data_IF_569511282935
#
_entry.id   IF_569511282935
#
_cell.length_a   1.000
_cell.length_b   1.000
_cell.length_c   1.000
_cell.angle_alpha   90.00
_cell.angle_beta   90.00
_cell.angle_gamma   90.00
#
_symmetry.space_group_name_H-M   'P 1'
#
loop_
_entity.id
_entity.type
_entity.pdbx_description
1 polymer ?
#
# COMPACT_ATOMS: atom_id res chain seq x y z
N UNK A 1 7.76 -30.12 -23.86
CA UNK A 1 7.62 -29.98 -22.37
C UNK A 1 8.06 -30.85 -21.71
N UNK A 2 9.27 -30.63 -21.16
CA UNK A 2 10.33 -31.78 -20.79
C UNK A 2 9.29 -31.69 -19.10
N UNK A 3 9.63 -33.13 -18.00
CA UNK A 3 8.81 -33.59 -17.10
C UNK A 3 8.92 -32.27 -15.92
N UNK A 4 10.18 -31.47 -16.18
CA UNK A 4 10.38 -30.41 -15.24
C UNK A 4 9.17 -29.19 -15.34
N UNK A 5 9.29 -29.09 -16.60
CA UNK A 5 8.44 -28.13 -17.04
C UNK A 5 6.56 -28.33 -16.75
N UNK A 6 6.74 -29.79 -17.15
CA UNK A 6 5.18 -30.02 -16.57
C UNK A 6 5.31 -30.31 -14.50
N UNK A 7 5.98 -30.12 -13.95
CA UNK A 7 5.79 -30.36 -12.41
C UNK A 7 5.63 -28.92 -11.89
N UNK A 8 6.50 -28.12 -12.84
CA UNK A 8 6.16 -26.74 -12.52
C UNK A 8 4.97 -25.61 -12.60
N UNK A 9 4.46 -26.69 -13.98
CA UNK A 9 2.86 -26.23 -13.80
C UNK A 9 1.85 -26.83 -13.57
N UNK A 10 2.15 -28.37 -13.04
CA UNK A 10 0.98 -28.92 -12.09
C UNK A 10 1.71 -28.58 -10.33
N UNK A 11 2.61 -28.14 -10.21
CA UNK A 11 3.15 -27.05 -8.90
C UNK A 11 2.10 -25.40 -8.58
N UNK A 12 2.26 -24.86 -10.08
CA UNK A 12 1.62 -23.33 -9.98
C UNK A 12 -0.05 -23.86 -10.01
N UNK A 13 -0.72 -24.79 -10.98
CA UNK A 13 -1.73 -25.20 -10.81
C UNK A 13 -2.87 -26.02 -9.98
N UNK A 14 -2.04 -26.77 -8.68
CA UNK A 14 -1.54 -27.77 -7.42
C UNK A 14 -1.66 -26.94 -6.14
N UNK A 15 -0.73 -25.59 -6.21
CA UNK A 15 -0.45 -24.75 -5.18
C UNK A 15 -1.90 -24.06 -4.71
N UNK A 16 -1.89 -24.39 -3.49
CA UNK A 16 -3.22 -23.45 -2.38
C UNK A 16 -2.74 -22.28 -2.35
N UNK A 17 -3.85 -21.04 -2.42
CA UNK A 17 -3.14 -19.78 -2.13
C UNK A 17 -2.30 -19.79 -0.88
N UNK A 18 -0.89 -18.86 -0.80
CA UNK A 18 -0.36 -18.00 0.08
C UNK A 18 -0.26 -16.70 0.60
N UNK A 19 -0.72 -17.14 1.83
CA UNK A 19 -0.85 -15.74 2.28
C UNK A 19 0.72 -15.12 2.65
N UNK A 20 0.94 -14.00 2.13
CA UNK A 20 2.44 -12.77 2.35
C UNK A 20 1.90 -11.63 3.09
N UNK A 21 2.53 -11.59 3.91
CA UNK A 21 2.84 -10.45 4.72
C UNK A 21 3.74 -9.69 4.64
N UNK A 22 3.73 -8.16 4.05
CA UNK A 22 4.86 -7.16 3.66
C UNK A 22 4.71 -5.75 4.35
N UNK A 23 5.71 -5.51 5.17
CA UNK A 23 5.38 -4.27 6.05
C UNK A 23 6.53 -3.55 5.31
N UNK A 24 6.78 -2.51 5.02
CA UNK A 24 6.84 -1.00 4.67
C UNK A 24 6.77 0.07 5.93
N UNK A 25 7.84 0.41 6.45
CA UNK A 25 7.38 1.78 7.55
C UNK A 25 8.57 2.85 6.82
N UNK A 26 8.16 4.37 6.73
CA UNK A 26 8.92 5.55 6.85
C UNK A 26 8.74 6.41 8.37
N UNK A 27 10.15 7.25 8.10
CA UNK A 27 10.08 8.34 8.80
C UNK A 27 9.13 9.29 7.64
N UNK A 28 8.37 9.92 8.04
CA UNK A 28 7.67 11.53 7.29
C UNK A 28 8.52 12.28 7.58
N UNK A 29 8.77 13.62 6.97
CA UNK A 29 9.32 14.42 6.82
C UNK A 29 8.56 15.83 7.85
N UNK A 30 7.33 16.02 7.82
CA UNK A 30 6.66 17.55 7.94
C UNK A 30 6.37 17.25 9.35
N UNK A 31 6.85 17.78 10.64
CA UNK A 31 5.92 17.86 11.74
C UNK A 31 4.91 19.03 11.40
N UNK A 32 3.79 18.85 11.26
CA UNK A 32 2.84 19.79 10.89
C UNK A 32 1.62 19.39 10.78
N UNK A 33 0.61 20.47 10.21
CA UNK A 33 -0.72 19.89 9.73
C UNK A 33 -0.72 19.59 8.25
N UNK A 34 -1.30 18.34 8.07
CA UNK A 34 -1.29 17.74 6.44
C UNK A 34 -2.89 18.25 6.45
N UNK A 35 -2.85 19.08 5.05
CA UNK A 35 -4.53 19.00 4.49
C UNK A 35 -4.91 17.74 4.07
N UNK A 36 -6.37 17.13 3.71
CA UNK A 36 -6.86 16.43 3.65
C UNK A 36 -6.22 16.34 1.85
N UNK A 37 -5.75 15.42 1.57
CA UNK A 37 -5.68 14.88 -0.24
C UNK A 37 -4.40 15.32 -0.26
N UNK A 38 -3.46 15.61 0.94
CA UNK A 38 -2.10 15.81 0.71
C UNK A 38 -0.96 14.52 0.43
N UNK A 39 -0.06 14.03 -0.24
CA UNK A 39 0.56 13.42 0.08
C UNK A 39 1.89 12.77 1.15
N UNK A 40 1.53 12.02 1.49
CA UNK A 40 1.92 11.52 2.80
C UNK A 40 3.60 10.50 2.52
N UNK A 41 5.35 10.98 2.59
CA UNK A 41 6.42 10.21 2.42
C UNK A 41 7.38 10.45 3.66
N UNK A 42 8.40 9.75 3.08
CA UNK A 42 10.03 10.48 3.36
C UNK A 42 10.37 11.45 2.31
N UNK A 43 11.64 11.92 2.78
CA UNK A 43 12.69 12.96 2.49
C UNK A 43 12.38 12.46 1.24
N UNK A 44 13.04 11.43 0.42
CA UNK A 44 13.35 10.55 -0.68
C UNK A 44 12.12 10.92 -1.79
N UNK A 45 10.76 10.75 -1.44
CA UNK A 45 9.59 11.57 -2.26
C UNK A 45 9.33 10.41 -3.20
N UNK A 46 9.41 9.21 -2.94
CA UNK A 46 9.75 8.13 -3.43
C UNK A 46 8.43 7.03 -2.99
N UNK A 47 7.55 6.84 -4.10
CA UNK A 47 6.75 5.45 -4.01
C UNK A 47 7.32 4.54 -3.15
N UNK A 48 6.53 3.96 -2.08
CA UNK A 48 6.23 2.91 -1.11
C UNK A 48 6.75 1.39 -1.77
N UNK A 49 7.71 0.87 -1.78
CA UNK A 49 7.82 -0.51 -2.94
C UNK A 49 7.10 -1.58 -1.41
N UNK A 50 6.22 -2.51 -1.70
CA UNK A 50 5.90 -3.87 -1.63
C UNK A 50 6.26 -5.07 -2.29
N UNK A 51 7.33 -5.02 -1.96
CA UNK A 51 8.17 -6.29 -2.50
C UNK A 51 7.65 -7.84 -2.58
N UNK A 52 7.53 -8.52 -3.56
CA UNK A 52 7.11 -10.05 -3.49
C UNK A 52 5.56 -10.18 -3.24
N UNK A 53 4.57 -9.31 -3.75
CA UNK A 53 3.35 -8.90 -3.55
C UNK A 53 3.04 -10.42 -4.52
N UNK A 54 3.49 -11.00 -5.26
CA UNK A 54 3.02 -11.47 -6.13
C UNK A 54 4.17 -12.97 -6.45
N UNK A 55 3.45 -14.12 -6.23
CA UNK A 55 4.84 -14.99 -6.18
C UNK A 55 5.63 -15.42 -7.71
N UNK A 56 5.86 -15.00 -8.30
CA UNK A 56 6.24 -14.92 -9.79
C UNK A 56 6.17 -13.31 -10.29
N UNK A 57 7.38 -13.32 -11.14
CA UNK A 57 7.37 -11.91 -11.90
C UNK A 57 5.93 -11.79 -13.25
N UNK A 58 5.29 -11.08 -12.82
CA UNK A 58 4.06 -10.83 -13.50
C UNK A 58 3.04 -11.68 -12.82
N UNK A 59 3.25 -12.47 -12.20
CA UNK A 59 1.93 -12.85 -11.23
C UNK A 59 0.63 -11.84 -10.93
N UNK A 60 -0.22 -12.66 -10.29
CA UNK A 60 -1.52 -11.66 -9.47
C UNK A 60 -1.80 -12.48 -8.11
N UNK A 61 -2.48 -12.13 -7.69
CA UNK A 61 -3.50 -12.01 -6.09
C UNK A 61 -4.40 -11.28 -5.65
N UNK A 62 -4.69 -11.32 -4.71
CA UNK A 62 -5.63 -10.43 -3.93
C UNK A 62 -4.68 -9.54 -2.59
N UNK A 63 -4.77 -8.06 -2.64
CA UNK A 63 -5.05 -7.62 -1.14
C UNK A 63 -5.88 -8.19 -0.21
N UNK A 64 -5.70 -8.52 0.51
CA UNK A 64 -6.97 -8.83 1.26
C UNK A 64 -7.19 -8.03 2.98
N UNK A 65 -6.07 -7.78 3.67
CA UNK A 65 -6.12 -7.05 4.77
C UNK A 65 -4.63 -5.82 4.06
N UNK A 66 -4.69 -4.86 4.90
CA UNK A 66 -4.38 -3.74 5.10
C UNK A 66 -4.37 -2.79 6.45
N UNK A 67 -3.11 -2.69 6.73
CA UNK A 67 -3.17 -2.62 8.13
C UNK A 67 -2.19 -0.64 8.47
N UNK A 68 -2.24 0.02 9.25
CA UNK A 68 -1.40 1.38 9.20
C UNK A 68 -1.31 1.43 10.54
N UNK A 69 -0.21 1.62 11.51
CA UNK A 69 0.43 1.75 12.96
C UNK A 69 1.40 2.90 12.52
N UNK A 70 1.27 4.42 13.43
CA UNK A 70 2.10 5.13 13.43
C UNK A 70 2.37 5.23 15.17
N UNK A 71 3.69 5.75 14.94
CA UNK A 71 4.22 5.84 16.77
C UNK A 71 3.73 7.06 17.27
N UNK A 72 2.64 7.93 16.71
CA UNK A 72 2.26 9.23 16.84
C UNK A 72 0.90 8.85 17.68
N UNK A 73 0.61 9.43 19.27
CA UNK A 73 -0.39 9.76 19.83
C UNK A 73 -1.49 10.17 19.02
N UNK A 74 -2.78 9.97 19.24
CA UNK A 74 -4.19 10.84 18.72
C UNK A 74 -4.30 11.06 17.47
N UNK A 75 -3.73 10.23 16.39
CA UNK A 75 -3.81 10.27 15.22
C UNK A 75 -4.67 9.28 15.13
N UNK A 76 -6.40 10.29 14.63
CA UNK A 76 -7.39 9.98 14.30
C UNK A 76 -7.89 10.12 12.85
N UNK A 77 -7.15 10.70 11.28
CA UNK A 77 -7.69 10.81 10.42
C UNK A 77 -7.67 9.30 9.63
N UNK A 78 -8.22 9.16 8.55
CA UNK A 78 -8.19 8.43 7.48
C UNK A 78 -7.00 8.84 6.65
N UNK A 79 -7.02 7.73 6.11
CA UNK A 79 -5.75 7.27 5.07
C UNK A 79 -5.78 6.81 3.86
N UNK A 80 -5.54 7.19 2.14
CA UNK A 80 -5.92 6.57 1.89
C UNK A 80 -4.58 6.20 0.65
N UNK A 81 -4.33 4.85 0.40
CA UNK A 81 -3.34 3.81 -0.49
C UNK A 81 -3.87 3.83 -1.38
N UNK A 82 -3.09 4.16 -2.42
CA UNK A 82 -3.15 4.27 -3.87
C UNK A 82 -2.05 3.05 -4.36
N UNK A 83 -2.79 2.55 -5.46
CA UNK A 83 -2.28 1.23 -5.30
C UNK A 83 -1.81 1.01 -6.57
N UNK A 84 -0.40 0.74 -7.35
CA UNK A 84 0.39 0.81 -8.43
C UNK A 84 1.31 -0.24 -8.86
N UNK A 85 1.04 -0.87 -9.97
CA UNK A 85 1.82 -2.15 -10.47
C UNK A 85 3.57 -1.49 -10.95
N UNK A 86 3.57 -0.63 -10.94
CA UNK A 86 4.72 0.37 -11.33
C UNK A 86 4.77 1.55 -10.46
N UNK A 87 6.10 2.02 -10.36
CA UNK A 87 6.28 3.61 -9.78
C UNK A 87 5.55 4.41 -10.66
N UNK A 88 4.62 5.01 -9.88
CA UNK A 88 3.96 6.16 -10.11
C UNK A 88 4.77 7.93 -11.17
N UNK A 89 4.78 8.35 -11.73
CA UNK A 89 5.33 9.69 -12.15
C UNK A 89 4.77 10.81 -11.56
N UNK A 90 3.19 10.95 -10.71
CA UNK A 90 2.74 12.04 -9.89
C UNK A 90 4.14 12.21 -8.54
N UNK A 91 3.27 13.44 -8.05
CA UNK A 91 3.52 14.34 -7.35
C UNK A 91 3.84 13.00 -5.80
N UNK A 92 5.02 13.81 -5.14
CA UNK A 92 5.37 12.10 -4.54
C UNK A 92 5.93 12.64 -2.96
N UNK A 93 6.13 14.25 -3.02
CA UNK A 93 6.91 15.27 -1.85
C UNK A 93 5.59 15.02 -0.91
N UNK A 94 6.55 14.70 0.55
CA UNK A 94 5.42 14.91 1.67
C UNK A 94 4.86 16.44 1.85
N UNK A 95 3.59 16.56 2.21
CA UNK A 95 2.77 17.67 2.50
C UNK A 95 2.24 18.60 1.31
N UNK A 96 2.37 17.97 0.48
CA UNK A 96 1.96 18.86 -0.83
C UNK A 96 0.45 18.17 -1.43
N UNK A 97 -0.03 18.56 -2.06
CA UNK A 97 -1.64 18.17 -2.64
C UNK A 97 -0.87 17.06 -3.71
N UNK A 98 -1.74 15.80 -3.37
CA UNK A 98 -1.87 14.45 -4.31
C UNK A 98 -1.95 15.02 -5.39
N UNK A 99 -1.26 14.78 -7.26
CA UNK A 99 -2.06 14.94 -7.96
C UNK A 99 -2.70 13.75 -8.64
N UNK A 100 -2.45 12.76 -8.13
CA UNK A 100 -2.54 10.91 -8.63
C UNK A 100 -3.85 10.83 -8.07
N UNK A 101 -4.55 9.63 -9.13
CA UNK A 101 -3.56 9.46 -9.94
C UNK A 101 -3.62 10.36 -11.62
N UNK A 102 -2.14 10.17 -11.88
CA UNK A 102 -2.34 11.07 -13.02
C UNK A 102 -2.55 10.48 -14.37
N UNK A 103 -3.02 10.99 -15.78
CA UNK A 103 -3.61 10.73 -16.43
C UNK A 103 -2.80 9.22 -17.34
N UNK A 104 -1.38 9.64 -17.11
CA UNK A 104 0.16 8.66 -17.14
C UNK A 104 0.11 7.52 -16.57
N UNK A 105 -0.01 7.15 -15.28
CA UNK A 105 -0.25 6.56 -14.17
C UNK A 105 -1.38 5.73 -14.38
N UNK A 106 -2.46 6.01 -15.19
CA UNK A 106 -3.86 4.89 -14.93
C UNK A 106 -3.68 3.62 -15.59
N UNK A 107 -2.77 3.22 -16.56
CA UNK A 107 -3.02 2.12 -17.09
C UNK A 107 -1.89 1.40 -15.70
N UNK A 108 -1.32 1.79 -14.96
CA UNK A 108 -0.60 1.10 -13.79
C UNK A 108 -1.37 1.05 -12.85
N UNK A 109 -2.46 2.15 -12.26
CA UNK A 109 -2.98 2.12 -11.31
C UNK A 109 -4.30 0.87 -10.96
N UNK A 110 -4.15 0.65 -9.72
CA UNK A 110 -4.75 -0.92 -9.22
C UNK A 110 -6.45 -0.33 -8.58
N UNK A 111 -6.33 0.80 -8.04
CA UNK A 111 -7.29 1.12 -7.09
C UNK A 111 -6.52 1.54 -5.94
N UNK A 112 -7.62 1.93 -5.02
CA UNK A 112 -7.51 2.68 -3.65
C UNK A 112 -7.89 2.03 -2.75
N UNK A 113 -6.99 2.09 -1.40
CA UNK A 113 -7.37 1.10 -0.02
C UNK A 113 -7.91 2.66 0.81
N UNK A 114 -9.03 2.73 1.15
CA UNK A 114 -9.64 3.30 2.24
C UNK A 114 -9.10 2.94 3.53
N UNK A 115 -8.41 3.19 4.18
CA UNK A 115 -7.52 3.11 5.89
C UNK A 115 -9.08 3.65 6.71
N UNK A 116 -9.60 3.18 7.70
CA UNK A 116 -10.87 3.69 8.16
C UNK A 116 -9.80 4.27 9.21
N UNK A 117 -10.98 5.43 9.79
CA UNK A 117 -10.43 6.44 11.32
C UNK A 117 -9.26 5.23 12.10
N UNK A 118 -8.52 5.75 12.19
CA UNK A 118 -6.96 5.42 12.78
C UNK A 118 -7.75 5.80 14.82
N UNK A 119 -7.55 4.29 15.25
CA UNK A 119 -7.76 4.43 16.56
C UNK A 119 -6.16 4.87 18.02
N UNK A 120 -6.08 5.68 18.23
CA UNK A 120 -5.35 6.09 19.50
C UNK A 120 -4.89 5.54 20.68
N UNK A 121 -3.99 5.02 20.98
CA UNK A 121 -3.62 4.25 22.31
C UNK A 121 -2.65 4.86 22.88
N UNK A 122 -2.84 5.58 23.29
CA UNK A 122 -1.71 6.54 24.38
C UNK A 122 -0.39 7.07 23.60
N UNK A 123 0.43 5.83 22.56
CA UNK A 123 1.87 6.56 22.23
C UNK A 123 1.93 6.25 21.39
N UNK A 124 0.64 5.73 20.20
CA UNK A 124 0.42 5.14 19.00
C UNK A 124 -1.19 4.76 18.60
N UNK A 125 -1.17 5.19 17.24
CA UNK A 125 -2.25 5.27 16.34
C UNK A 125 -2.20 3.86 15.48
N UNK A 126 -3.64 3.50 15.53
CA UNK A 126 -3.67 2.16 14.62
C UNK A 126 -4.92 2.17 13.83
N UNK A 127 -4.89 1.63 12.56
CA UNK A 127 -5.75 1.60 11.75
C UNK A 127 -6.11 0.08 10.86
N UNK A 128 -7.17 -1.04 10.94
CA UNK A 128 -7.07 -2.30 10.02
C UNK A 128 -8.05 -2.15 9.59
N UNK A 129 -8.21 -2.25 7.98
CA UNK A 129 -9.06 -2.53 6.65
C UNK A 129 -8.78 -3.95 6.34
N UNK A 130 -10.14 -5.10 6.93
CA UNK A 130 -10.12 -6.14 6.63
C UNK A 130 -11.21 -6.83 6.73
N UNK A 131 -12.26 -7.70 5.99
CA UNK A 131 -12.52 -7.17 4.65
C UNK A 131 -13.46 -5.91 5.05
N UNK A 132 -13.42 -4.77 4.09
CA UNK A 132 -14.00 -3.48 3.75
C UNK A 132 -14.42 -3.07 2.64
N UNK A 133 -15.91 -2.98 2.35
CA UNK A 133 -16.03 -2.60 1.38
C UNK A 133 -15.88 -0.90 1.33
N UNK A 134 -15.37 -0.23 1.85
CA UNK A 134 -15.20 1.03 2.25
C UNK A 134 -13.11 0.97 1.76
N UNK A 135 -12.71 -0.05 1.88
CA UNK A 135 -11.72 0.00 1.71
C UNK A 135 -10.95 -0.85 0.30
N UNK A 136 -11.90 -1.40 -0.38
CA UNK A 136 -11.89 -1.97 -1.58
C UNK A 136 -11.55 -3.45 -1.52
N UNK A 137 -11.52 -3.90 -0.34
CA UNK A 137 -10.57 -5.38 -0.25
C UNK A 137 -11.76 -6.52 -0.28
N UNK A 138 -11.34 -7.26 -0.98
CA UNK A 138 -10.25 -8.23 -1.42
C UNK A 138 -10.09 -7.14 -2.61
N UNK A 139 -9.09 -6.45 -2.99
CA UNK A 139 -8.23 -5.91 -4.12
C UNK A 139 -7.86 -6.78 -5.01
N UNK A 140 -8.46 -7.05 -6.25
CA UNK A 140 -7.04 -7.84 -7.62
C UNK A 140 -6.17 -7.33 -7.82
N UNK A 141 -5.17 -7.60 -8.28
CA UNK A 141 -3.58 -7.16 -9.07
C UNK A 141 -3.20 -8.18 -9.78
N UNK A 142 -2.39 -7.18 -10.41
CA UNK A 142 -1.47 -8.20 -11.33
C UNK A 142 0.00 -6.98 -11.80
N UNK A 143 0.92 -8.26 -10.83
CA UNK A 143 2.28 -7.30 -11.24
C UNK A 143 2.53 -6.82 -12.64
N UNK A 144 3.99 -6.32 -12.83
CA UNK A 144 4.37 -6.03 -14.40
C UNK A 144 5.08 -7.16 -14.65
N UNK A 145 5.06 -7.73 -15.77
CA UNK A 145 5.74 -8.73 -16.51
C UNK A 145 6.80 -8.82 -16.07
N UNK A 146 8.05 -8.03 -15.52
CA UNK A 146 9.07 -8.41 -14.85
C UNK A 146 9.21 -7.86 -13.42
N UNK A 147 8.23 -7.72 -12.65
CA UNK A 147 8.17 -7.17 -11.57
C UNK A 147 7.53 -8.20 -10.73
N UNK A 148 7.68 -8.53 -8.89
CA UNK A 148 6.46 -8.91 -8.40
C UNK A 148 6.06 -8.22 -7.28
N UNK A 149 6.52 -6.68 -7.38
CA UNK A 149 5.90 -5.64 -6.22
C UNK A 149 5.24 -4.72 -6.61
N UNK A 150 4.30 -4.67 -5.50
CA UNK A 150 3.13 -2.76 -5.89
C UNK A 150 3.99 -1.97 -5.20
N UNK A 151 3.44 -0.75 -6.19
CA UNK A 151 3.73 0.67 -5.55
C UNK A 151 2.89 1.02 -5.11
N UNK A 152 2.78 1.61 -3.50
CA UNK A 152 2.00 2.32 -2.89
C UNK A 152 2.27 3.88 -2.39
N UNK A 153 1.04 4.62 -2.70
CA UNK A 153 1.05 6.30 -2.52
C UNK A 153 0.46 6.39 -1.30
N UNK A 154 0.83 7.09 0.12
CA UNK A 154 -0.05 6.92 1.15
C UNK A 154 -0.30 8.34 1.09
N UNK A 155 -1.98 8.80 1.03
CA UNK A 155 -2.80 10.12 0.94
C UNK A 155 -3.73 10.28 2.43
N UNK A 156 -3.78 11.65 2.55
CA UNK A 156 -4.53 12.13 3.93
C UNK A 156 -5.87 11.81 3.50
N UNK A 157 -6.94 11.20 3.46
CA UNK A 157 -8.10 11.58 3.37
C UNK A 157 -8.76 12.97 4.20
N UNK A 158 -8.55 13.20 5.34
CA UNK A 158 -9.20 13.93 6.43
C UNK A 158 -7.49 14.63 7.11
N UNK A 159 -7.69 16.37 6.98
CA UNK A 159 -6.34 17.02 7.63
C UNK A 159 -6.55 16.10 8.69
N UNK A 160 -4.66 16.31 9.16
CA UNK A 160 -3.82 15.70 10.31
C UNK A 160 -3.30 16.56 10.82
N UNK A 161 -3.28 16.58 11.91
CA UNK A 161 -1.86 17.49 12.60
C UNK A 161 -1.15 16.68 13.22
N UNK A 162 -0.03 16.43 12.67
CA UNK A 162 1.18 15.29 13.87
C UNK A 162 1.78 16.64 14.78
N UNK A 163 2.01 16.06 15.97
CA UNK A 163 2.25 16.60 17.01
C UNK A 163 4.24 16.62 16.94
N UNK A 164 4.98 15.59 16.50
CA UNK A 164 5.52 14.96 15.70
C UNK A 164 5.33 13.81 14.76
N UNK A 165 6.43 13.86 13.29
CA UNK A 165 6.36 12.92 12.99
C UNK A 165 7.48 11.59 13.67
N UNK A 166 6.41 10.59 14.13
CA UNK A 166 6.79 9.16 14.65
C UNK A 166 6.43 8.54 13.29
N UNK A 167 7.11 7.58 12.40
CA UNK A 167 7.14 6.97 11.43
C UNK A 167 5.70 6.13 11.25
N UNK A 168 5.19 6.13 10.08
CA UNK A 168 4.11 5.69 9.44
C UNK A 168 4.49 4.31 8.67
N UNK A 169 3.88 2.78 9.14
CA UNK A 169 3.87 1.95 9.25
C UNK A 169 2.75 1.21 8.29
N UNK A 170 3.11 0.31 7.42
CA UNK A 170 1.98 0.38 6.18
C UNK A 170 2.13 -1.10 6.03
N UNK A 171 1.40 -1.90 6.49
CA UNK A 171 1.11 -3.62 6.82
C UNK A 171 -0.09 -3.90 5.50
N UNK A 172 0.86 -4.66 3.61
CA UNK A 172 -0.38 -5.22 3.33
C UNK A 172 -0.53 -6.65 3.76
N UNK A 173 -1.11 -7.42 3.32
CA UNK A 173 -1.30 -8.90 3.29
C UNK A 173 -2.16 -9.34 1.89
N UNK A 174 -1.62 -9.83 1.24
CA UNK A 174 -1.56 -10.58 -0.02
C UNK A 174 -2.01 -12.11 -0.10
N UNK A 175 -2.60 -12.94 -0.31
CA UNK A 175 -3.33 -13.92 -1.18
C UNK A 175 -2.59 -14.22 -2.62
N UNK A 176 -1.43 -15.31 -2.80
CA UNK A 176 -0.82 -15.22 -4.16
C UNK A 176 -1.19 -16.55 -4.52
N UNK A 177 -1.26 -16.37 -5.77
CA UNK A 177 -1.05 -17.76 -7.10
C UNK A 177 -0.05 -17.78 -7.34
#
# INVERSE_FOLDING_TARGET
>A
MNTNELLEEIRDRLLLPTFNIVSVWKALVSTGDETAGDTLNDAGGLSWVFHNMARKKGGSGYIVKAQVNTEVESVTPRIALQVYTKAPTCQMADSTAAVSPTPADTPYFVGEIEIPAMHGRGDNSFAVATPSTVGNLPMAFTCQPNSTALYIVPITVDAITYDALGRLDIELTSEQY
#
